data_IF_561040060927
#
_entry.id   IF_561040060927
#
_cell.length_a   1.000
_cell.length_b   1.000
_cell.length_c   1.000
_cell.angle_alpha   90.00
_cell.angle_beta   90.00
_cell.angle_gamma   90.00
#
_symmetry.space_group_name_H-M   'P 1'
#
loop_
_entity.id
_entity.type
_entity.pdbx_description
1 polymer ?
#
# COMPACT_ATOMS: atom_id res chain seq x y z
N UNK A 1 38.26 6.74 19.21
CA UNK A 1 37.46 7.24 18.57
C UNK A 1 37.68 6.65 16.67
N UNK A 2 36.77 5.58 16.88
CA UNK A 2 36.75 5.07 15.29
C UNK A 2 36.01 5.82 14.19
N UNK A 3 36.58 6.37 13.13
CA UNK A 3 36.11 6.99 12.40
C UNK A 3 35.55 5.97 11.23
N UNK A 4 33.80 5.95 11.68
CA UNK A 4 33.15 4.69 10.51
C UNK A 4 33.68 4.53 9.34
N UNK A 5 33.83 3.58 9.04
CA UNK A 5 34.51 2.83 7.95
C UNK A 5 33.58 2.77 6.86
N UNK A 6 32.90 3.80 6.18
CA UNK A 6 31.99 3.54 5.55
C UNK A 6 32.42 3.04 3.76
N UNK A 7 33.52 1.80 3.82
CA UNK A 7 33.97 1.47 2.83
C UNK A 7 33.12 -0.08 2.43
N UNK A 8 32.72 -0.53 3.74
CA UNK A 8 31.76 -1.67 3.92
C UNK A 8 30.32 -1.59 3.22
N UNK A 9 29.48 -0.46 2.70
CA UNK A 9 28.90 -0.80 1.59
C UNK A 9 28.72 -0.82 0.46
N UNK A 10 30.15 -0.83 -0.25
CA UNK A 10 30.48 -1.02 -1.52
C UNK A 10 29.63 -2.59 -2.26
N UNK A 11 29.70 -3.57 -1.30
CA UNK A 11 29.48 -4.78 -1.51
C UNK A 11 27.99 -4.85 -1.78
N UNK A 12 27.07 -4.09 -2.45
CA UNK A 12 25.32 -4.26 -2.41
C UNK A 12 25.60 -4.43 -4.31
N UNK A 13 25.12 -5.80 -4.19
CA UNK A 13 24.81 -6.20 -5.40
C UNK A 13 24.25 -5.50 -6.47
N UNK A 14 24.20 -5.16 -7.65
CA UNK A 14 23.93 -3.85 -8.61
C UNK A 14 22.58 -4.53 -9.39
N UNK A 15 22.14 -5.89 -9.22
CA UNK A 15 20.84 -5.94 -9.35
C UNK A 15 19.92 -6.53 -8.49
N UNK A 16 19.75 -6.13 -7.37
CA UNK A 16 18.82 -5.89 -6.57
C UNK A 16 17.60 -4.86 -7.14
N UNK A 17 16.93 -4.94 -7.90
CA UNK A 17 15.77 -3.52 -8.18
C UNK A 17 14.90 -3.39 -6.76
N UNK A 18 15.43 -2.22 -6.41
CA UNK A 18 14.98 -1.47 -5.42
C UNK A 18 13.54 -0.81 -5.35
N UNK A 19 12.51 -1.44 -4.82
CA UNK A 19 11.16 -0.80 -5.28
C UNK A 19 10.98 0.51 -4.09
N UNK A 20 10.59 1.04 -4.15
CA UNK A 20 9.58 2.04 -3.14
C UNK A 20 8.64 1.41 -2.75
N UNK A 21 8.21 1.46 -1.29
CA UNK A 21 7.07 0.68 -0.93
C UNK A 21 6.11 1.66 -1.12
N UNK A 22 4.96 0.76 -1.56
CA UNK A 22 3.24 1.22 -2.02
C UNK A 22 2.52 1.95 -0.97
N UNK A 23 2.04 3.09 -1.10
CA UNK A 23 1.44 3.84 -0.07
C UNK A 23 0.03 3.13 -0.19
N UNK A 24 -0.35 3.44 1.54
CA UNK A 24 -1.35 2.88 1.79
C UNK A 24 -2.67 4.22 1.39
N UNK A 25 -3.66 3.18 0.99
CA UNK A 25 -5.15 4.40 0.39
C UNK A 25 -5.90 5.03 1.83
N UNK A 26 -5.21 4.47 2.94
CA UNK A 26 -6.36 4.85 3.87
C UNK A 26 -6.41 5.91 4.91
N UNK A 27 -7.80 6.96 4.49
CA UNK A 27 -7.81 8.25 4.94
C UNK A 27 -8.15 8.23 6.81
N UNK A 28 -8.03 7.09 7.06
CA UNK A 28 -7.54 7.25 8.70
C UNK A 28 -9.32 7.35 9.52
N UNK A 29 -10.07 6.82 8.17
CA UNK A 29 -11.62 6.83 8.60
C UNK A 29 -12.06 5.00 8.42
N UNK A 30 -12.38 4.27 9.65
CA UNK A 30 -12.86 2.97 9.05
C UNK A 30 -14.41 2.78 9.39
N UNK A 31 -15.26 2.66 8.63
CA UNK A 31 -16.54 2.48 8.55
C UNK A 31 -16.91 1.74 7.25
N UNK A 32 -16.60 0.52 7.41
CA UNK A 32 -17.00 -0.94 6.77
C UNK A 32 -18.95 -0.60 6.66
N UNK A 33 -19.25 -1.08 5.28
CA UNK A 33 -20.71 -1.16 5.04
C UNK A 33 -20.76 -2.49 4.87
N UNK A 34 -22.56 -2.86 4.58
CA UNK A 34 -22.45 -4.13 4.68
C UNK A 34 -21.99 -5.07 3.70
N UNK A 35 -21.47 -4.73 2.98
CA UNK A 35 -20.37 -6.00 1.65
C UNK A 35 -19.00 -5.77 2.65
N UNK A 36 -18.77 -5.56 3.63
CA UNK A 36 -17.28 -4.95 4.56
C UNK A 36 -16.40 -4.31 3.18
N UNK A 37 -16.95 -3.58 2.82
CA UNK A 37 -15.69 -2.50 2.32
C UNK A 37 -15.95 -0.84 2.80
N UNK A 38 -14.89 -0.40 3.22
CA UNK A 38 -14.39 0.60 3.69
C UNK A 38 -15.25 1.85 3.10
N UNK A 39 -16.14 2.69 3.90
CA UNK A 39 -16.59 3.75 2.79
C UNK A 39 -15.23 4.48 2.80
N UNK A 40 -13.92 4.69 3.49
CA UNK A 40 -13.10 5.95 3.00
C UNK A 40 -12.19 5.38 2.35
N UNK A 41 -11.86 3.93 2.42
CA UNK A 41 -10.36 3.96 1.07
C UNK A 41 -11.25 2.47 0.46
N UNK A 42 -12.18 2.20 0.40
CA UNK A 42 -12.76 1.22 -0.44
C UNK A 42 -12.11 -0.02 -0.52
N UNK A 43 -10.88 -0.19 0.76
CA UNK A 43 -10.50 -1.83 0.82
C UNK A 43 -11.60 -2.70 1.60
N UNK A 44 -11.93 -3.57 1.48
CA UNK A 44 -12.38 -4.93 2.43
C UNK A 44 -11.51 -5.20 3.18
N UNK A 45 -12.25 -5.52 4.50
CA UNK A 45 -11.75 -5.92 5.71
C UNK A 45 -10.49 -6.62 5.67
N UNK A 46 -10.55 -7.74 5.19
CA UNK A 46 -9.70 -8.85 4.49
C UNK A 46 -8.53 -8.02 3.92
N UNK A 47 -8.60 -7.13 2.66
CA UNK A 47 -7.75 -6.36 2.19
C UNK A 47 -7.04 -5.59 3.22
N UNK A 48 -7.46 -5.10 4.22
CA UNK A 48 -7.19 -4.11 5.14
C UNK A 48 -6.23 -4.66 6.33
N UNK A 49 -7.01 -6.07 6.61
CA UNK A 49 -6.56 -7.12 7.84
C UNK A 49 -4.87 -7.02 7.24
N UNK A 50 -5.04 -7.76 5.76
CA UNK A 50 -3.73 -8.61 4.99
C UNK A 50 -2.87 -7.26 4.48
N UNK A 51 -2.95 -5.81 4.42
CA UNK A 51 -1.79 -4.93 4.13
C UNK A 51 -0.26 -5.16 3.81
N UNK A 52 -0.33 -4.89 5.55
CA UNK A 52 0.88 -5.39 5.92
C UNK A 52 1.57 -6.15 5.37
N UNK A 53 1.64 -7.58 4.89
CA UNK A 53 2.03 -8.57 4.42
C UNK A 53 2.12 -8.67 3.25
N UNK A 54 1.54 -8.10 2.20
CA UNK A 54 1.23 -8.09 0.93
C UNK A 54 2.64 -7.40 -0.14
N UNK A 55 2.76 -8.05 -0.62
CA UNK A 55 3.96 -7.64 -2.09
C UNK A 55 3.59 -6.37 -2.18
N UNK A 56 4.35 -5.21 -3.05
CA UNK A 56 4.27 -4.35 -3.78
C UNK A 56 3.14 -4.51 -4.90
N UNK A 57 3.19 -5.91 -5.60
CA UNK A 57 2.39 -6.21 -6.85
C UNK A 57 1.16 -6.73 -6.16
N UNK A 58 0.45 -6.99 -5.46
CA UNK A 58 -0.54 -7.04 -5.23
C UNK A 58 -1.07 -5.79 -3.83
N UNK A 59 -0.12 -4.66 -3.47
CA UNK A 59 -0.70 -3.61 -3.18
C UNK A 59 -1.32 -3.01 -4.16
N UNK A 60 -0.67 -3.11 -5.05
CA UNK A 60 -1.31 -2.24 -6.37
C UNK A 60 -2.40 -2.83 -7.07
N UNK A 61 -2.57 -3.87 -7.29
CA UNK A 61 -3.96 -4.53 -7.38
C UNK A 61 -5.41 -4.13 -6.33
N UNK A 62 -4.89 -4.24 -5.08
CA UNK A 62 -6.14 -3.83 -4.13
C UNK A 62 -6.03 -2.37 -4.28
N UNK A 63 -4.96 -1.31 -4.78
CA UNK A 63 -5.58 -0.50 -5.07
C UNK A 63 -6.51 -0.15 -6.26
N UNK A 64 -6.11 -0.73 -7.31
CA UNK A 64 -6.75 -1.01 -8.66
C UNK A 64 -8.42 -1.30 -8.33
N UNK A 65 -8.47 -2.28 -7.57
CA UNK A 65 -10.05 -2.68 -6.49
C UNK A 65 -10.68 -1.12 -5.95
N UNK A 66 -10.05 -1.14 -5.19
CA UNK A 66 -10.68 0.47 -4.42
C UNK A 66 -10.68 1.11 -5.73
N UNK A 67 -10.46 1.64 -6.38
CA UNK A 67 -10.61 2.51 -7.54
C UNK A 67 -11.88 2.25 -8.33
N UNK A 68 -11.93 1.11 -8.57
CA UNK A 68 -13.30 0.85 -9.39
C UNK A 68 -14.17 0.75 -8.42
N UNK A 69 -14.13 -0.20 -7.21
CA UNK A 69 -15.09 0.28 -6.16
C UNK A 69 -15.71 1.73 -5.61
N UNK A 70 -14.92 2.71 -5.99
CA UNK A 70 -15.26 4.32 -5.64
C UNK A 70 -15.70 4.57 -6.68
N UNK A 71 -15.29 4.03 -8.03
CA UNK A 71 -15.92 4.35 -9.30
C UNK A 71 -17.80 4.21 -9.32
N UNK A 72 -17.46 2.64 -9.28
CA UNK A 72 -19.43 2.06 -8.94
C UNK A 72 -19.97 2.73 -7.64
N UNK A 73 -19.38 3.33 -6.49
CA UNK A 73 -19.93 3.72 -5.74
C UNK A 73 -20.35 5.25 -5.83
N UNK A 74 -19.76 6.08 -7.01
CA UNK A 74 -19.60 7.28 -7.64
C UNK A 74 -19.18 7.87 -5.92
N UNK A 75 -18.50 7.78 -5.76
CA UNK A 75 -17.83 8.51 -4.76
C UNK A 75 -15.99 8.82 -5.04
N UNK A 76 -15.67 9.64 -4.31
CA UNK A 76 -14.25 10.27 -4.53
C UNK A 76 -13.29 9.50 -3.95
N UNK A 77 -12.40 8.57 -5.38
CA UNK A 77 -11.32 8.23 -4.61
C UNK A 77 -10.37 8.66 -4.44
N UNK A 78 -9.72 8.58 -3.29
CA UNK A 78 -8.08 9.92 -3.04
C UNK A 78 -7.10 8.86 -2.53
N UNK A 79 -6.00 9.20 -3.66
CA UNK A 79 -4.89 7.85 -4.00
C UNK A 79 -3.75 8.82 -3.72
N UNK A 80 -3.36 10.35 -2.94
CA UNK A 80 -2.37 10.91 -3.10
C UNK A 80 -1.55 10.63 -1.90
#
# INVERSE_FOLDING_TARGET
MAESDWSRVKDKDPEAEFEFPVKSPCVSVCALNRDDICEGCFRSGTEISQWGRMSNAEKKQVLGKCHERAVAMKRVWWSD
#
